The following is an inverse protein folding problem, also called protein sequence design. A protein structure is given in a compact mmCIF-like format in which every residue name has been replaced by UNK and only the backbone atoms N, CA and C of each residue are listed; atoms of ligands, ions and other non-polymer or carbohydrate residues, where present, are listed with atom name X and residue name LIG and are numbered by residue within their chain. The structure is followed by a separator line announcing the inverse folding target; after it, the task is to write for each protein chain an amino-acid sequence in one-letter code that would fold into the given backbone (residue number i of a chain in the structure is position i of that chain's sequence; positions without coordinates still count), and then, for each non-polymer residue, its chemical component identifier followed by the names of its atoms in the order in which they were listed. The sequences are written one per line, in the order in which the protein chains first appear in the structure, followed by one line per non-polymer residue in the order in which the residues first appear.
data_IF_142239984442
#
_entry.id   IF_142239984442
#
_cell.length_a   1.000
_cell.length_b   1.000
_cell.length_c   1.000
_cell.angle_alpha   90.00
_cell.angle_beta   90.00
_cell.angle_gamma   90.00
#
_symmetry.space_group_name_H-M   'P 1'
#
loop_
_entity.id
_entity.type
_entity.pdbx_description
1 polymer ?
#
# COMPACT_ATOMS: atom_id res chain seq x y z
N UNK A 1 1.28 32.83 -8.49
CA UNK A 1 -0.60 32.84 -9.21
C UNK A 1 0.05 31.95 -10.18
N UNK A 2 1.44 32.06 -10.98
CA UNK A 2 1.52 30.71 -11.93
C UNK A 2 1.89 29.73 -10.96
N UNK A 3 2.63 29.41 -9.77
CA UNK A 3 2.68 28.57 -9.35
C UNK A 3 1.49 27.68 -8.76
N UNK A 4 0.44 28.72 -8.33
CA UNK A 4 -1.24 28.31 -8.16
C UNK A 4 -1.68 27.36 -9.19
N UNK A 5 -1.72 28.03 -10.74
CA UNK A 5 -2.19 27.78 -11.57
C UNK A 5 -1.39 26.47 -12.09
N UNK A 6 0.09 26.14 -12.21
CA UNK A 6 0.26 25.14 -12.31
C UNK A 6 0.23 24.04 -11.25
N UNK A 7 -0.47 24.45 -9.84
CA UNK A 7 0.04 23.02 -8.85
C UNK A 7 -1.47 22.80 -9.38
N UNK A 8 -2.64 23.63 -9.28
CA UNK A 8 -3.88 23.29 -10.13
C UNK A 8 -4.04 22.36 -10.83
N UNK A 9 -3.12 22.84 -11.97
CA UNK A 9 -3.32 21.93 -13.28
C UNK A 9 -2.79 20.44 -12.77
N UNK A 10 -1.38 20.67 -12.22
CA UNK A 10 -0.95 19.24 -11.48
C UNK A 10 -1.34 18.63 -11.29
N UNK A 11 -2.18 19.20 -9.84
CA UNK A 11 -2.85 18.24 -9.12
C UNK A 11 -3.95 17.58 -9.92
N UNK A 12 -4.94 18.19 -10.75
CA UNK A 12 -5.58 17.41 -11.72
C UNK A 12 -5.54 16.27 -12.45
N UNK A 13 -3.83 16.06 -12.97
CA UNK A 13 -3.13 15.04 -13.58
C UNK A 13 -3.50 13.66 -12.68
N UNK A 14 -3.51 13.99 -11.25
CA UNK A 14 -3.56 12.71 -10.37
C UNK A 14 -4.43 12.57 -9.41
N UNK A 15 -6.03 13.09 -9.88
CA UNK A 15 -7.39 13.21 -9.52
C UNK A 15 -7.90 11.57 -9.95
N UNK A 16 -7.47 11.14 -10.78
CA UNK A 16 -7.75 9.62 -11.23
C UNK A 16 -6.63 9.10 -12.00
N UNK A 17 -6.35 7.88 -11.55
CA UNK A 17 -5.77 6.85 -11.64
C UNK A 17 -6.54 5.35 -12.09
N UNK A 18 -5.58 5.04 -13.70
CA UNK A 18 -6.59 4.16 -14.03
C UNK A 18 -5.59 2.77 -14.14
N UNK A 19 -6.44 1.53 -13.26
CA UNK A 19 -5.32 0.87 -12.95
C UNK A 19 -5.04 0.23 -13.51
N UNK A 20 -5.34 0.07 -14.90
CA UNK A 20 -5.11 -0.44 -16.79
C UNK A 20 -3.43 0.00 -16.68
N UNK A 21 -3.48 1.52 -16.42
CA UNK A 21 -2.48 2.27 -16.87
C UNK A 21 -1.29 2.48 -16.25
N UNK A 22 -1.30 1.84 -15.18
CA UNK A 22 -0.09 1.79 -13.76
C UNK A 22 0.67 0.06 -13.85
N UNK A 23 1.93 0.74 -14.19
CA UNK A 23 2.79 -0.16 -14.16
C UNK A 23 3.51 -0.84 -12.98
N UNK A 24 2.90 -2.14 -12.52
CA UNK A 24 3.49 -2.67 -11.51
C UNK A 24 5.58 -2.40 -10.97
N UNK A 25 5.49 -2.51 -10.17
CA UNK A 25 6.78 -2.51 -9.56
C UNK A 25 7.05 -4.06 -8.26
N UNK A 26 8.34 -4.30 -8.83
CA UNK A 26 8.56 -6.24 -8.32
C UNK A 26 9.40 -5.62 -6.95
N UNK A 27 9.14 -5.97 -6.12
CA UNK A 27 9.00 -5.16 -4.24
C UNK A 27 9.88 -6.32 -3.64
N UNK A 28 9.40 -7.98 -3.96
CA UNK A 28 9.75 -8.96 -2.70
C UNK A 28 9.47 -9.53 -3.82
N UNK A 29 10.37 -11.11 -3.54
CA UNK A 29 9.80 -12.41 -4.46
C UNK A 29 8.60 -12.68 -4.15
N UNK A 30 7.37 -12.76 -5.44
CA UNK A 30 5.89 -12.93 -5.64
C UNK A 30 5.37 -11.80 -4.99
N UNK A 31 5.70 -10.87 -5.08
CA UNK A 31 5.10 -9.32 -4.11
C UNK A 31 5.43 -8.07 -5.38
N UNK A 32 4.38 -7.80 -6.31
CA UNK A 32 4.32 -6.25 -6.98
C UNK A 32 3.43 -5.26 -6.84
N UNK A 33 3.91 -3.73 -6.69
CA UNK A 33 2.97 -2.85 -6.34
C UNK A 33 2.71 -2.12 -7.16
N UNK A 34 1.70 -1.63 -6.94
CA UNK A 34 0.65 -0.53 -8.14
C UNK A 34 0.89 0.41 -7.05
N UNK A 35 1.01 1.80 -8.23
CA UNK A 35 0.75 3.35 -6.33
C UNK A 35 -0.17 3.93 -7.32
N UNK A 36 -1.22 3.94 -6.97
CA UNK A 36 -2.46 4.43 -7.06
C UNK A 36 -2.71 6.41 -7.06
N UNK A 37 -4.01 6.44 -6.61
CA UNK A 37 -4.06 8.11 -6.49
C UNK A 37 -2.96 8.45 -5.11
N UNK A 38 -2.39 9.30 -5.14
CA UNK A 38 -1.81 10.04 -4.04
C UNK A 38 -1.62 11.48 -3.73
N UNK A 39 -1.35 11.92 -2.80
CA UNK A 39 -1.12 13.47 -2.72
C UNK A 39 -0.14 13.60 -1.67
N UNK A 40 0.68 14.86 -1.41
CA UNK A 40 0.99 14.25 -0.06
C UNK A 40 1.19 13.82 1.04
N UNK A 41 -0.08 14.00 0.96
CA UNK A 41 -0.99 13.52 2.40
C UNK A 41 -1.43 12.30 2.35
N UNK A 42 -1.25 11.85 1.32
CA UNK A 42 -2.26 10.39 1.24
C UNK A 42 -1.93 9.82 -0.10
N UNK A 43 -1.32 8.22 0.05
CA UNK A 43 -1.49 7.20 -1.18
C UNK A 43 -1.78 6.24 -1.18
N UNK A 44 -2.61 6.19 -1.95
CA UNK A 44 -3.20 4.06 -2.39
C UNK A 44 -2.37 3.20 -3.04
N UNK A 45 -2.06 2.33 -2.28
CA UNK A 45 -1.12 1.36 -3.38
C UNK A 45 -2.01 0.23 -3.20
N UNK A 46 -1.96 -0.97 -4.63
CA UNK A 46 -2.40 -2.40 -4.50
C UNK A 46 -1.19 -2.83 -4.53
N UNK A 47 -0.99 -3.68 -3.93
CA UNK A 47 0.00 -4.88 -3.41
C UNK A 47 -0.16 -6.20 -4.06
N UNK A 48 0.13 -6.56 -5.20
CA UNK A 48 -0.57 -8.33 -5.48
C UNK A 48 0.96 -9.10 -4.75
N UNK A 49 -0.06 -10.37 -4.25
CA UNK A 49 0.84 -11.35 -3.53
C UNK A 49 0.50 -13.15 -4.40
N UNK A 50 1.87 -13.33 -4.84
CA UNK A 50 1.61 -14.88 -5.02
C UNK A 50 1.47 -15.86 -3.45
N UNK A 51 0.95 -16.93 -3.51
CA UNK A 51 0.83 -18.03 -2.19
C UNK A 51 2.38 -18.34 -1.87
N UNK A 52 2.27 -17.51 -0.56
CA UNK A 52 3.75 -18.32 0.21
C UNK A 52 4.44 -16.86 0.33
N UNK A 53 4.66 -16.55 0.19
CA UNK A 53 5.46 -15.00 -0.50
C UNK A 53 4.75 -13.75 0.90
N UNK A 54 5.74 -12.83 0.91
CA UNK A 54 5.67 -12.47 2.58
C UNK A 54 6.25 -10.86 1.84
N UNK A 55 5.68 -10.01 2.88
CA UNK A 55 6.00 -8.45 3.31
C UNK A 55 7.02 -8.68 4.35
N UNK A 56 8.19 -8.47 4.02
CA UNK A 56 9.15 -8.57 5.37
C UNK A 56 8.70 -7.56 6.10
N UNK A 57 9.17 -8.06 7.54
CA UNK A 57 8.70 -7.06 8.99
C UNK A 57 9.82 -6.05 8.93
N UNK A 58 9.19 -4.79 8.81
CA UNK A 58 10.03 -3.34 8.51
C UNK A 58 9.01 -2.57 9.65
N UNK A 59 9.21 -1.16 9.72
CA UNK A 59 8.31 -0.37 10.08
C UNK A 59 8.60 0.95 9.74
N UNK A 60 7.91 2.25 9.68
CA UNK A 60 8.03 3.13 9.36
C UNK A 60 7.20 4.54 10.02
N UNK A 61 7.78 5.67 9.34
CA UNK A 61 6.50 6.70 10.29
C UNK A 61 5.12 6.98 9.79
N UNK A 62 4.84 6.94 8.59
CA UNK A 62 3.63 6.64 8.02
C UNK A 62 2.75 5.73 8.43
N UNK A 63 1.47 6.30 8.93
CA UNK A 63 0.27 6.34 9.45
C UNK A 63 -0.06 4.99 8.04
N UNK A 64 -0.81 3.81 8.21
CA UNK A 64 -1.12 2.96 7.53
C UNK A 64 -2.56 1.81 7.92
N UNK A 65 -3.64 1.78 6.81
CA UNK A 65 -4.42 1.17 7.14
C UNK A 65 -4.30 0.53 5.99
N UNK A 66 -4.33 -0.87 6.04
CA UNK A 66 -4.42 -2.17 4.42
C UNK A 66 -5.92 -2.56 5.05
N UNK A 67 -6.70 -2.75 3.58
CA UNK A 67 -8.06 -3.56 2.92
C UNK A 67 -7.87 -4.93 2.38
N UNK A 68 -8.08 -6.11 2.98
CA UNK A 68 -7.56 -7.29 2.09
C UNK A 68 -8.89 -7.41 1.00
N UNK A 69 -8.68 -6.96 -0.54
CA UNK A 69 -8.87 -7.01 -1.51
C UNK A 69 -9.56 -8.42 -2.00
N UNK A 70 -8.52 -9.17 -1.75
CA UNK A 70 -8.56 -10.46 -2.35
C UNK A 70 -7.70 -11.28 -1.19
N UNK A 71 -7.80 -12.59 -1.50
CA UNK A 71 -7.57 -13.57 -0.86
C UNK A 71 -7.07 -13.85 0.73
N UNK A 72 -5.89 -14.40 1.39
CA UNK A 72 -5.76 -14.50 3.33
C UNK A 72 -4.47 -14.28 3.22
N UNK A 73 -4.12 -13.83 4.59
CA UNK A 73 -2.76 -13.40 4.96
C UNK A 73 -3.04 -13.17 6.48
N UNK A 74 -1.40 -14.05 6.87
CA UNK A 74 -0.86 -13.68 8.31
C UNK A 74 -0.36 -12.61 8.21
N UNK A 75 -0.81 -11.65 8.80
CA UNK A 75 -0.43 -10.42 9.80
C UNK A 75 0.17 -9.90 10.72
N UNK A 76 1.00 -9.95 11.43
CA UNK A 76 1.90 -9.97 12.33
C UNK A 76 2.10 -7.91 12.72
N UNK A 77 1.68 -7.67 13.71
CA UNK A 77 1.88 -5.87 13.95
C UNK A 77 2.13 -5.93 15.33
N UNK A 78 3.10 -5.89 15.95
CA UNK A 78 4.30 -5.59 16.65
C UNK A 78 4.22 -6.76 17.30
N UNK A 79 3.36 -7.54 17.91
CA UNK A 79 3.30 -8.61 19.06
C UNK A 79 2.13 -9.14 18.96
N UNK A 80 1.13 -9.23 17.93
CA UNK A 80 -0.24 -9.95 17.56
C UNK A 80 -0.16 -10.12 16.22
N UNK A 81 -0.43 -11.02 16.14
CA UNK A 81 -0.43 -11.82 15.01
C UNK A 81 -1.93 -12.54 14.82
N UNK A 82 -2.54 -12.43 13.73
CA UNK A 82 -3.98 -12.88 13.03
C UNK A 82 -4.13 -13.04 11.85
N UNK A 83 -4.30 -13.59 11.49
CA UNK A 83 -5.40 -14.12 10.01
C UNK A 83 -5.96 -13.37 9.51
N UNK A 84 -6.19 -12.77 8.38
CA UNK A 84 -7.02 -11.72 7.86
C UNK A 84 -7.38 -12.51 6.58
N UNK A 85 -9.10 -12.17 6.16
CA UNK A 85 -9.27 -12.53 4.92
C UNK A 85 -9.76 -10.93 3.73
N UNK A 86 -10.49 -12.10 2.83
CA UNK A 86 -11.14 -10.83 1.72
C UNK A 86 -12.08 -9.93 2.69
N UNK A 87 -12.07 -8.34 2.74
CA UNK A 87 -12.78 -7.75 2.88
C UNK A 87 -12.52 -7.43 4.80
N UNK A 88 -11.81 -8.50 5.35
CA UNK A 88 -10.68 -7.13 6.73
C UNK A 88 -9.89 -6.33 6.28
N UNK A 89 -9.83 -5.24 7.54
CA UNK A 89 -8.88 -4.10 7.67
C UNK A 89 -7.85 -4.25 8.90
N UNK A 90 -6.46 -3.89 8.76
CA UNK A 90 -5.73 -3.98 9.44
C UNK A 90 -5.43 -1.71 9.48
N UNK A 91 -4.60 -2.02 11.13
CA UNK A 91 -4.30 -0.33 11.12
C UNK A 91 -3.18 -0.95 11.98
N UNK A 92 -1.98 0.36 11.19
CA UNK A 92 -0.51 -0.11 11.64
C UNK A 92 -0.23 1.42 11.80
N UNK A 93 -0.26 1.69 13.30
CA UNK A 93 0.22 3.01 14.03
C UNK A 93 1.48 3.41 13.17
N UNK A 94 1.97 4.66 13.52
CA UNK A 94 2.87 5.13 13.24
C UNK A 94 4.69 4.33 14.17
N UNK A 95 5.33 3.82 13.18
CA UNK A 95 6.23 3.37 14.02
C UNK A 95 6.31 2.06 14.09
N UNK A 96 5.31 1.07 14.20
CA UNK A 96 5.24 -0.39 14.43
C UNK A 96 5.57 -1.07 13.40
N UNK A 97 6.24 -2.17 14.38
CA UNK A 97 6.98 -3.41 13.03
C UNK A 97 6.11 -4.50 13.11
N UNK A 98 5.69 -4.28 11.44
CA UNK A 98 4.67 -5.01 10.69
C UNK A 98 5.86 -5.80 9.86
N UNK A 99 4.55 -6.68 9.56
CA UNK A 99 5.29 -7.97 8.27
C UNK A 99 3.67 -8.83 8.29
N UNK A 100 3.47 -9.52 6.75
CA UNK A 100 2.76 -10.45 6.16
C UNK A 100 3.21 -11.48 5.62
N UNK A 101 2.35 -12.71 5.41
CA UNK A 101 2.54 -13.42 4.77
C UNK A 101 0.92 -14.00 3.74
N UNK A 102 0.90 -14.49 3.15
CA UNK A 102 0.19 -14.25 2.00
C UNK A 102 0.35 -16.08 2.02
N UNK A 103 -1.24 -16.64 2.89
CA UNK A 103 -1.62 -17.98 2.74
C UNK A 103 -2.49 -18.53 1.16
N UNK A 104 -3.04 -17.32 1.17
CA UNK A 104 -3.44 -17.94 -0.35
C UNK A 104 -3.37 -16.43 -1.20
N UNK A 105 -3.34 -16.70 -2.71
CA UNK A 105 -2.76 -15.55 -3.51
C UNK A 105 -4.17 -14.50 -3.63
N UNK A 106 -3.76 -13.67 -3.24
CA UNK A 106 -4.27 -12.03 -2.72
C UNK A 106 -4.23 -10.64 -3.63
N UNK A 107 -4.68 -9.92 -2.82
CA UNK A 107 -4.18 -8.61 -3.54
C UNK A 107 -4.52 -7.44 -1.89
N UNK A 108 -3.69 -6.73 -1.33
CA UNK A 108 -4.22 -5.90 -0.32
C UNK A 108 -4.13 -4.23 -0.85
N UNK A 109 -4.83 -3.68 -0.31
CA UNK A 109 -5.03 -2.23 -1.08
C UNK A 109 -4.16 -1.62 0.41
N UNK A 110 -3.42 -0.75 0.02
CA UNK A 110 -2.35 -0.15 1.45
C UNK A 110 -2.83 1.31 1.06
N UNK A 111 -3.05 2.12 2.22
CA UNK A 111 -3.68 3.47 2.29
C UNK A 111 -2.52 4.45 3.66
N UNK A 112 -1.74 5.28 3.16
CA UNK A 112 -0.60 5.50 3.47
C UNK A 112 -1.39 7.36 4.01
N UNK A 113 -0.41 7.32 5.33
CA UNK A 113 -0.73 8.96 5.65
C UNK A 113 0.55 9.21 6.32
N UNK A 114 1.72 9.99 5.71
CA UNK A 114 1.88 10.93 4.42
C UNK A 114 2.11 10.00 3.42
N UNK A 115 2.46 9.90 2.00
CA UNK A 115 2.87 9.53 1.39
C UNK A 115 3.88 8.72 1.53
N UNK A 116 3.91 7.54 0.85
CA UNK A 116 5.69 7.05 0.63
C UNK A 116 6.35 7.58 0.02
N UNK A 117 6.94 8.73 0.22
CA UNK A 117 8.39 9.22 -0.66
C UNK A 117 8.94 7.87 -1.42
N UNK A 118 9.59 7.14 -0.59
CA UNK A 118 10.56 5.96 -0.56
C UNK A 118 9.98 5.51 -2.38
N UNK A 119 8.46 5.49 -2.42
CA UNK A 119 8.16 4.58 -3.30
C UNK A 119 8.20 5.09 -4.97
N UNK A 120 8.55 6.50 -4.91
CA UNK A 120 8.26 7.57 -5.89
C UNK A 120 9.97 7.74 -6.39
N UNK A 121 11.00 7.28 -5.49
CA UNK A 121 11.93 7.31 -6.48
C UNK A 121 12.88 6.05 -7.12
#
# INVERSE_FOLDING_TARGET
ALSSAASVVYKRQYMFTFNKDVTATNCEPGVTRKILCYSDDLMMCEIHFEKGSKGNFHSHKHLQITYVAKGSFEFTIGDETKIVNQGDSVYMPSGVTHGVTCLEEGILCDVFNPMREDFLK
#
